data_IF_384236284516
#
_entry.id   IF_384236284516
#
_cell.length_a   1.000
_cell.length_b   1.000
_cell.length_c   1.000
_cell.angle_alpha   90.00
_cell.angle_beta   90.00
_cell.angle_gamma   90.00
#
_symmetry.space_group_name_H-M   'P 1'
#
loop_
_entity.id
_entity.type
_entity.pdbx_description
1 polymer ?
#
# COMPACT_ATOMS: atom_id res chain seq x y z
N UNK A 1 -3.46 6.41 26.12
CA UNK A 1 -3.16 6.96 27.88
C UNK A 1 -3.33 6.03 28.37
N UNK A 2 -2.74 5.30 29.38
CA UNK A 2 -2.52 4.46 30.62
C UNK A 2 -3.43 4.50 31.46
N UNK A 3 -3.95 5.86 31.80
CA UNK A 3 -4.45 5.66 32.74
C UNK A 3 -5.91 5.39 32.32
N UNK A 4 -6.63 5.73 30.99
CA UNK A 4 -7.74 5.33 30.80
C UNK A 4 -7.86 3.43 30.44
N UNK A 5 -6.48 2.94 30.01
CA UNK A 5 -6.57 1.47 30.38
C UNK A 5 -7.01 0.94 31.36
N UNK A 6 -6.64 1.40 32.88
CA UNK A 6 -6.43 1.19 33.58
C UNK A 6 -8.19 1.46 34.28
N UNK A 7 -8.77 2.35 34.11
CA UNK A 7 -9.77 2.73 34.81
C UNK A 7 -11.00 2.60 33.84
N UNK A 8 -10.94 2.37 32.82
CA UNK A 8 -11.67 1.88 31.57
C UNK A 8 -10.93 0.86 31.06
N UNK A 9 -11.02 -0.34 31.35
CA UNK A 9 -10.21 -1.32 30.61
C UNK A 9 -10.98 -1.71 28.63
N UNK A 10 -12.56 -1.88 29.28
CA UNK A 10 -13.62 -2.29 28.19
C UNK A 10 -14.05 -1.39 27.72
N UNK A 11 -13.30 0.15 28.00
CA UNK A 11 -13.79 1.32 26.88
C UNK A 11 -15.26 1.59 26.97
N UNK A 12 -16.18 1.63 28.14
CA UNK A 12 -17.62 1.68 28.15
C UNK A 12 -17.90 3.24 28.10
N UNK A 13 -16.71 4.18 28.74
CA UNK A 13 -17.06 5.37 28.97
C UNK A 13 -16.43 5.94 27.49
N UNK A 14 -16.49 5.39 26.65
CA UNK A 14 -15.63 6.03 25.30
C UNK A 14 -14.67 6.86 25.91
N UNK A 15 -13.79 6.45 26.91
CA UNK A 15 -12.57 7.24 27.04
C UNK A 15 -11.34 7.16 25.88
N UNK A 16 -11.05 6.36 25.29
CA UNK A 16 -10.32 6.07 24.36
C UNK A 16 -11.22 6.13 22.66
N UNK A 17 -10.42 6.15 21.63
CA UNK A 17 -11.26 5.54 20.45
C UNK A 17 -11.04 4.36 20.40
N UNK A 18 -11.92 3.50 19.66
CA UNK A 18 -11.57 1.99 19.35
C UNK A 18 -10.71 1.66 18.06
N UNK A 19 -9.92 1.28 18.62
CA UNK A 19 -8.87 0.77 17.42
C UNK A 19 -9.49 -0.14 16.47
N UNK A 20 -8.72 0.03 15.09
CA UNK A 20 -9.55 -0.69 13.92
C UNK A 20 -8.34 -0.76 12.74
N UNK A 21 -8.74 -1.79 12.53
CA UNK A 21 -8.10 -1.99 11.10
C UNK A 21 -9.07 -1.37 9.71
N UNK A 22 -8.23 -0.60 8.64
CA UNK A 22 -8.55 0.09 8.27
C UNK A 22 -9.17 -1.30 6.78
N UNK A 23 -10.35 -0.95 6.08
CA UNK A 23 -10.67 -1.93 5.10
C UNK A 23 -9.50 -1.80 3.83
N UNK A 24 -9.52 -3.06 2.97
CA UNK A 24 -8.74 -3.28 2.44
C UNK A 24 -8.51 -2.15 1.19
N UNK A 25 -9.95 -1.70 0.95
CA UNK A 25 -10.34 -0.63 -0.58
C UNK A 25 -9.67 0.41 0.23
N UNK A 26 -9.96 0.62 1.35
CA UNK A 26 -9.22 2.62 2.00
C UNK A 26 -7.74 2.45 2.64
N UNK A 27 -7.18 0.87 2.46
CA UNK A 27 -6.04 0.82 2.67
C UNK A 27 -5.11 0.87 1.18
N UNK A 28 -5.94 0.53 0.28
CA UNK A 28 -5.45 0.72 -1.29
C UNK A 28 -5.18 2.52 -1.75
N UNK A 29 -6.38 3.26 -1.14
CA UNK A 29 -6.64 4.56 -1.54
C UNK A 29 -5.26 5.22 -0.55
N UNK A 30 -5.30 5.14 1.12
CA UNK A 30 -4.57 5.52 1.54
C UNK A 30 -3.25 4.94 1.07
N UNK A 31 -2.64 3.95 0.62
CA UNK A 31 -1.20 3.77 0.27
C UNK A 31 -0.99 4.74 -1.35
N UNK A 32 -1.70 5.26 -1.90
CA UNK A 32 -1.94 6.03 -3.50
C UNK A 32 -2.00 7.92 -2.71
N UNK A 33 -2.84 7.88 -1.76
CA UNK A 33 -2.67 9.35 -1.09
C UNK A 33 -1.42 9.80 -0.55
N UNK A 34 -0.47 8.45 0.11
CA UNK A 34 0.78 8.76 0.81
C UNK A 34 1.83 9.57 -0.26
N UNK A 35 1.54 8.40 -1.44
CA UNK A 35 2.69 8.65 -2.84
C UNK A 35 2.29 9.68 -3.46
N UNK A 36 0.90 10.76 -3.54
CA UNK A 36 0.66 11.49 -3.85
C UNK A 36 0.25 11.21 -5.34
N UNK A 37 -0.44 9.79 -5.61
CA UNK A 37 -0.78 9.13 -7.13
C UNK A 37 -2.36 9.00 -6.93
N UNK A 38 -3.06 9.47 -5.81
CA UNK A 38 -4.97 9.08 -5.75
C UNK A 38 -5.23 10.09 -6.97
N UNK A 39 -6.58 9.54 -7.71
CA UNK A 39 -6.51 10.93 -8.67
C UNK A 39 -8.59 10.59 -7.67
N UNK A 40 -8.36 11.41 -7.41
CA UNK A 40 -9.77 12.19 -6.52
C UNK A 40 -10.97 12.63 -7.11
N UNK A 41 -11.20 11.92 -8.83
CA UNK A 41 -11.87 12.25 -9.95
C UNK A 41 -13.24 11.59 -9.40
N UNK A 42 -14.11 12.10 -9.07
CA UNK A 42 -15.64 11.53 -8.69
C UNK A 42 -16.78 11.58 -10.34
N UNK A 43 -17.48 10.02 -10.17
CA UNK A 43 -17.85 9.43 -11.20
C UNK A 43 -17.20 9.11 -12.73
N UNK A 44 -18.30 8.67 -13.26
CA UNK A 44 -17.40 7.76 -14.51
C UNK A 44 -17.76 6.52 -14.32
N UNK A 45 -16.75 6.05 -15.51
CA UNK A 45 -17.02 4.37 -15.81
C UNK A 45 -16.40 3.54 -14.92
N UNK A 46 -16.41 2.76 -14.36
CA UNK A 46 -15.25 1.66 -13.50
C UNK A 46 -13.83 1.44 -14.24
N UNK A 47 -12.96 1.38 -13.43
CA UNK A 47 -11.56 1.29 -13.96
C UNK A 47 -10.87 0.30 -13.63
N UNK A 48 -9.58 -0.25 -14.09
CA UNK A 48 -9.17 -1.47 -14.34
C UNK A 48 -7.96 -1.35 -13.56
N UNK A 49 -7.63 -1.51 -12.03
CA UNK A 49 -6.09 -1.45 -11.22
C UNK A 49 -5.62 -2.59 -11.72
N UNK A 50 -3.84 -2.72 -11.46
CA UNK A 50 -3.32 -3.79 -11.54
C UNK A 50 -4.06 -4.97 -11.44
N UNK A 51 -4.06 -6.26 -11.26
CA UNK A 51 -4.19 -7.65 -11.00
C UNK A 51 -3.28 -8.51 -11.53
N UNK A 52 -2.99 -9.01 -10.66
CA UNK A 52 -2.14 -10.66 -11.08
C UNK A 52 -2.24 -11.69 -12.61
N UNK A 53 -1.47 -11.54 -13.43
CA UNK A 53 -1.73 -12.16 -14.85
C UNK A 53 -3.02 -13.90 -14.39
N UNK A 54 -3.59 -13.94 -15.47
CA UNK A 54 -4.52 -14.81 -15.71
C UNK A 54 -5.45 -15.05 -14.81
N UNK A 55 -5.55 -14.31 -13.46
CA UNK A 55 -7.03 -14.17 -12.23
C UNK A 55 -8.00 -14.97 -12.86
N UNK A 56 -8.46 -14.15 -14.00
CA UNK A 56 -9.56 -13.68 -15.03
C UNK A 56 -9.73 -14.89 -15.79
N UNK A 57 -8.61 -15.53 -16.59
CA UNK A 57 -8.29 -16.37 -17.50
C UNK A 57 -8.80 -18.14 -16.79
N UNK A 58 -8.37 -18.05 -15.45
CA UNK A 58 -9.02 -19.57 -14.70
C UNK A 58 -10.48 -19.25 -14.60
N UNK A 59 -11.22 -18.14 -14.68
CA UNK A 59 -12.88 -18.71 -14.28
C UNK A 59 -13.34 -18.25 -15.16
N UNK A 60 -12.96 -18.21 -16.28
CA UNK A 60 -13.52 -18.71 -18.25
C UNK A 60 -14.17 -19.93 -17.95
N UNK A 61 -15.16 -20.23 -17.57
CA UNK A 61 -15.68 -21.37 -17.09
C UNK A 61 -16.00 -22.02 -18.71
N UNK A 62 -16.51 -21.25 -19.59
CA UNK A 62 -16.71 -21.83 -21.19
C UNK A 62 -15.79 -21.11 -22.08
N UNK A 63 -15.11 -21.29 -22.98
CA UNK A 63 -14.16 -20.61 -24.27
C UNK A 63 -15.20 -19.80 -24.89
N UNK A 64 -16.52 -19.92 -24.27
CA UNK A 64 -16.98 -18.80 -25.21
C UNK A 64 -17.48 -17.04 -24.58
N UNK A 65 -16.62 -16.84 -23.64
CA UNK A 65 -16.83 -15.72 -22.91
C UNK A 65 -15.48 -15.67 -22.45
N UNK A 66 -14.28 -15.28 -23.72
CA UNK A 66 -13.38 -14.48 -22.95
C UNK A 66 -13.40 -12.98 -22.42
N UNK A 67 -13.34 -13.26 -21.33
CA UNK A 67 -13.48 -11.75 -20.57
C UNK A 67 -11.91 -11.47 -20.26
N UNK A 68 -11.70 -10.76 -21.54
CA UNK A 68 -10.12 -10.47 -21.38
C UNK A 68 -10.09 -9.00 -20.50
N UNK A 69 -9.10 -8.71 -19.50
CA UNK A 69 -9.65 -7.64 -18.26
C UNK A 69 -8.42 -6.43 -18.67
N UNK A 70 -9.31 -5.36 -19.47
CA UNK A 70 -8.74 -4.36 -19.69
C UNK A 70 -7.64 -3.77 -19.22
N UNK A 71 -6.63 -3.82 -18.63
CA UNK A 71 -5.70 -3.36 -17.50
C UNK A 71 -5.90 -1.67 -17.54
N UNK A 72 -6.19 -1.27 -16.74
CA UNK A 72 -5.93 0.35 -17.42
C UNK A 72 -4.67 1.04 -17.34
N UNK A 73 -4.69 2.45 -17.78
CA UNK A 73 -3.62 3.29 -17.89
C UNK A 73 -3.94 4.14 -17.44
N UNK A 74 -3.01 5.56 -17.48
CA UNK A 74 -2.60 6.51 -16.84
C UNK A 74 -3.18 7.15 -15.70
N UNK A 75 -4.05 7.80 -15.11
CA UNK A 75 -4.83 8.57 -14.06
C UNK A 75 -6.33 7.37 -13.82
N UNK A 76 -6.63 6.46 -14.51
CA UNK A 76 -7.80 5.41 -14.22
C UNK A 76 -6.95 4.36 -13.34
N UNK A 77 -5.68 3.76 -13.45
CA UNK A 77 -5.15 2.80 -12.76
C UNK A 77 -4.93 3.45 -11.20
N UNK A 78 -5.00 4.85 -10.47
CA UNK A 78 -4.89 5.58 -9.79
C UNK A 78 -5.90 6.25 -8.99
N UNK A 79 -7.02 5.84 -9.60
CA UNK A 79 -8.57 6.42 -9.14
C UNK A 79 -8.79 5.66 -7.59
N UNK A 80 -9.90 6.18 -7.07
CA UNK A 80 -10.27 5.29 -5.40
C UNK A 80 -11.01 4.56 -5.88
N UNK A 81 -10.75 3.26 -4.84
CA UNK A 81 -10.73 2.30 -5.20
C UNK A 81 -12.29 1.33 -5.19
N UNK A 82 -13.26 2.57 -5.06
CA UNK A 82 -14.89 2.20 -4.74
C UNK A 82 -15.31 2.60 -6.36
N UNK A 83 -14.27 2.87 -7.43
CA UNK A 83 -14.98 2.76 -9.12
C UNK A 83 -13.81 1.56 -9.77
N UNK A 84 -13.03 0.69 -8.68
CA UNK A 84 -12.68 -0.44 -9.52
C UNK A 84 -13.56 -1.36 -10.30
N UNK A 85 -13.77 -2.09 -11.33
CA UNK A 85 -14.33 -3.19 -12.01
C UNK A 85 -14.50 -4.26 -10.82
N UNK A 86 -15.47 -4.52 -10.71
CA UNK A 86 -15.70 -5.85 -9.84
C UNK A 86 -16.68 -6.94 -10.55
N UNK A 87 -16.26 -8.22 -10.59
CA UNK A 87 -16.64 -9.20 -11.03
C UNK A 87 -17.40 -10.23 -9.99
N UNK A 88 -18.76 -10.14 -10.32
CA UNK A 88 -19.55 -11.40 -8.85
C UNK A 88 -18.87 -12.42 -8.40
N UNK A 89 -18.39 -13.02 -9.58
CA UNK A 89 -17.64 -14.44 -9.28
C UNK A 89 -15.66 -14.15 -8.91
N UNK A 90 -15.14 -13.21 -9.07
CA UNK A 90 -14.23 -12.39 -8.95
C UNK A 90 -13.77 -11.22 -8.44
N UNK A 91 -13.53 -11.26 -7.28
CA UNK A 91 -13.01 -9.99 -6.73
C UNK A 91 -11.51 -9.41 -6.78
N UNK A 92 -11.39 -7.83 -7.24
CA UNK A 92 -10.03 -7.66 -6.83
C UNK A 92 -9.35 -8.32 -5.96
N UNK A 93 -8.20 -8.74 -6.78
CA UNK A 93 -7.51 -9.62 -5.39
C UNK A 93 -6.94 -9.11 -4.06
N UNK A 94 -6.39 -7.69 -4.31
CA UNK A 94 -5.93 -6.78 -3.74
C UNK A 94 -6.81 -6.16 -2.69
N UNK A 95 -8.30 -6.53 -2.66
CA UNK A 95 -9.05 -6.09 -1.75
C UNK A 95 -9.53 -7.13 -1.10
N UNK A 96 -9.13 -7.91 -0.50
CA UNK A 96 -9.29 -9.18 0.41
C UNK A 96 -10.25 -9.61 1.18
N UNK A 97 -10.24 -8.69 1.83
CA UNK A 97 -11.50 -8.26 2.81
C UNK A 97 -13.01 -7.48 2.06
N UNK A 98 -13.22 -7.66 0.94
CA UNK A 98 -14.65 -6.92 0.49
C UNK A 98 -15.36 -8.13 0.48
N UNK A 99 -17.07 -7.49 0.23
CA UNK A 99 -17.93 -8.47 0.39
C UNK A 99 -18.06 -9.14 -0.78
N UNK A 100 -18.53 -10.43 -0.82
CA UNK A 100 -18.01 -11.12 -2.40
C UNK A 100 -19.70 -11.30 -3.47
N UNK A 101 -20.01 -9.89 -2.82
CA UNK A 101 -21.37 -9.08 -3.38
C UNK A 101 -22.73 -10.68 -3.56
N UNK A 102 -22.42 -11.60 -2.97
CA UNK A 102 -23.33 -12.71 -3.05
C UNK A 102 -24.71 -12.67 -2.41
N UNK A 103 -24.33 -11.60 -1.42
CA UNK A 103 -24.91 -11.73 0.03
C UNK A 103 -24.86 -10.17 0.57
N UNK A 104 -25.82 -9.26 0.48
CA UNK A 104 -25.70 -8.49 1.52
C UNK A 104 -25.53 -8.50 2.51
N UNK A 105 -24.22 -7.78 3.06
CA UNK A 105 -23.26 -7.25 4.00
C UNK A 105 -23.70 -6.06 4.68
N UNK A 106 -23.82 -6.00 5.75
CA UNK A 106 -23.44 -4.05 6.15
C UNK A 106 -22.43 -4.21 6.70
N UNK A 107 -21.65 -4.82 7.49
CA UNK A 107 -20.24 -4.94 8.02
C UNK A 107 -19.46 -5.80 7.69
N UNK A 108 -18.59 -5.61 6.75
CA UNK A 108 -17.79 -7.10 5.76
C UNK A 108 -16.57 -7.14 7.02
N UNK A 109 -16.25 -8.08 7.15
CA UNK A 109 -15.23 -8.80 8.24
C UNK A 109 -14.10 -8.20 7.79
N UNK A 110 -13.66 -7.76 8.85
CA UNK A 110 -11.98 -7.44 9.12
C UNK A 110 -11.14 -8.45 8.98
N UNK A 111 -10.05 -8.53 7.99
CA UNK A 111 -9.27 -9.59 8.26
C UNK A 111 -7.70 -9.14 8.04
N UNK A 112 -6.86 -9.76 9.05
CA UNK A 112 -5.27 -9.56 9.20
C UNK A 112 -4.59 -10.39 9.39
N UNK A 113 -4.50 -11.78 8.32
CA UNK A 113 -3.74 -12.88 8.04
C UNK A 113 -2.13 -12.27 7.11
N UNK A 114 -1.10 -13.19 7.47
CA UNK A 114 0.08 -13.43 6.92
C UNK A 114 -0.12 -13.07 5.31
N UNK A 115 -1.41 -13.42 4.70
CA UNK A 115 -1.45 -13.38 2.92
C UNK A 115 -2.30 -12.07 2.91
N UNK A 116 -2.51 -11.28 3.41
CA UNK A 116 -2.35 -10.40 3.38
C UNK A 116 -1.28 -9.37 3.50
N UNK A 117 -0.49 -9.56 4.48
CA UNK A 117 0.66 -8.77 4.18
C UNK A 117 1.69 -8.97 3.04
N UNK A 118 1.85 -10.68 2.86
CA UNK A 118 2.36 -10.82 1.73
C UNK A 118 1.90 -10.40 0.22
N UNK A 119 0.70 -10.14 0.05
CA UNK A 119 -0.42 -9.16 -1.02
C UNK A 119 0.20 -8.08 -0.99
N UNK A 120 0.21 -6.85 0.48
CA UNK A 120 0.54 -5.71 0.20
C UNK A 120 2.30 -5.38 -0.02
N UNK A 121 2.51 -6.38 0.55
CA UNK A 121 4.03 -6.54 -0.02
C UNK A 121 4.79 -6.69 -1.38
N UNK A 122 3.59 -7.19 -2.08
CA UNK A 122 3.89 -7.93 -3.39
C UNK A 122 2.90 -7.08 -4.64
N UNK A 123 2.25 -6.40 -4.23
CA UNK A 123 0.83 -5.57 -5.60
C UNK A 123 2.18 -4.77 -5.98
N UNK A 124 1.64 -4.48 -7.30
CA UNK A 124 2.08 -3.44 -8.25
C UNK A 124 2.12 -2.07 -7.97
N UNK A 125 0.62 -1.91 -7.07
CA UNK A 125 0.19 -0.47 -7.01
C UNK A 125 0.80 0.10 -5.47
N UNK A 126 1.25 -1.11 -4.22
CA UNK A 126 2.07 -0.85 -3.12
C UNK A 126 3.14 -0.34 -3.24
N UNK A 127 4.06 -1.42 -4.66
CA UNK A 127 5.14 -1.19 -4.72
C UNK A 127 5.49 0.17 -5.26
N UNK A 128 4.69 0.95 -6.53
CA UNK A 128 4.40 1.68 -7.28
C UNK A 128 4.25 2.89 -6.17
N UNK A 129 3.58 3.17 -5.30
CA UNK A 129 2.97 3.63 -4.23
C UNK A 129 4.08 3.88 -3.41
N UNK A 130 4.78 2.90 -2.92
CA UNK A 130 6.09 3.01 -1.95
C UNK A 130 7.41 3.74 -2.64
N UNK A 131 7.70 3.55 -4.15
CA UNK A 131 8.66 4.37 -5.04
C UNK A 131 8.55 5.93 -5.02
N UNK A 132 7.09 6.29 -5.28
CA UNK A 132 6.90 6.91 -5.21
C UNK A 132 6.84 8.46 -3.93
N UNK A 133 6.43 7.83 -2.60
CA UNK A 133 6.62 8.37 -1.67
C UNK A 133 8.71 8.10 -1.19
N UNK A 134 9.09 7.38 -1.72
CA UNK A 134 10.66 7.64 -1.72
C UNK A 134 10.96 8.73 -2.07
N UNK A 135 10.76 8.69 -3.61
CA UNK A 135 11.00 9.52 -4.48
C UNK A 135 10.67 11.13 -4.46
N UNK A 136 9.61 11.43 -3.43
CA UNK A 136 9.24 12.17 -2.96
C UNK A 136 9.65 13.13 -1.44
N UNK A 137 10.17 12.11 -0.82
CA UNK A 137 10.71 12.11 0.23
C UNK A 137 12.34 12.67 -0.44
N UNK A 138 13.28 12.36 -0.82
CA UNK A 138 14.33 12.34 -1.60
C UNK A 138 14.54 13.86 -2.31
N UNK A 139 13.89 14.21 -3.23
CA UNK A 139 13.71 15.74 -3.78
C UNK A 139 13.19 16.25 -2.33
N UNK A 140 12.76 16.36 -0.99
CA UNK A 140 12.63 16.78 -0.27
C UNK A 140 13.94 17.32 1.36
N UNK A 141 14.59 16.43 1.09
CA UNK A 141 15.25 16.03 2.68
C UNK A 141 16.56 15.11 1.68
N UNK A 142 17.86 15.68 2.05
CA UNK A 142 19.06 15.41 2.06
C UNK A 142 19.85 14.27 2.63
N UNK A 143 19.63 14.47 4.03
CA UNK A 143 20.29 12.96 4.85
C UNK A 143 19.30 12.40 5.10
N UNK A 144 20.12 10.72 5.14
CA UNK A 144 19.39 9.65 4.88
C UNK A 144 18.32 9.43 6.27
N UNK A 145 18.80 9.67 7.56
CA UNK A 145 18.02 9.54 8.61
C UNK A 145 17.11 10.39 8.60
N UNK A 146 16.86 11.32 8.16
CA UNK A 146 15.60 13.06 8.23
C UNK A 146 14.96 11.98 7.16
N UNK A 147 15.54 11.50 5.86
CA UNK A 147 14.24 10.57 4.83
C UNK A 147 13.54 9.63 5.78
N UNK A 148 14.30 8.96 6.70
CA UNK A 148 13.19 7.85 7.26
C UNK A 148 12.47 7.91 8.37
N UNK A 149 13.17 9.33 8.75
CA UNK A 149 12.09 10.34 9.90
C UNK A 149 10.54 10.54 9.27
N UNK A 150 11.26 11.31 8.13
CA UNK A 150 10.10 11.95 7.11
C UNK A 150 9.18 10.80 6.66
N UNK A 151 9.42 9.59 6.26
CA UNK A 151 8.80 8.78 5.78
C UNK A 151 7.69 8.29 6.45
N UNK A 152 7.90 8.08 7.94
CA UNK A 152 7.84 7.29 9.12
C UNK A 152 6.39 8.44 9.57
N UNK A 153 6.99 9.63 9.40
CA UNK A 153 5.97 11.00 10.14
C UNK A 153 4.73 10.87 8.88
N UNK A 154 5.15 10.92 7.66
CA UNK A 154 4.55 11.07 6.69
C UNK A 154 3.22 10.17 6.51
N UNK A 155 3.51 9.23 6.71
CA UNK A 155 3.00 7.91 6.81
C UNK A 155 1.67 7.54 7.82
N UNK A 156 2.61 7.75 9.46
CA UNK A 156 1.53 7.40 10.42
C UNK A 156 1.46 8.30 11.52
N UNK A 157 1.91 9.70 10.77
CA UNK A 157 1.41 10.97 11.74
C UNK A 157 2.32 10.99 12.96
N UNK A 158 3.16 10.43 12.98
CA UNK A 158 3.78 10.17 14.45
C UNK A 158 5.31 10.21 14.21
N UNK A 159 6.14 10.61 15.12
CA UNK A 159 7.34 11.05 15.22
C UNK A 159 8.00 9.65 15.62
N UNK A 160 8.95 9.23 14.93
CA UNK A 160 9.82 7.76 15.66
C UNK A 160 10.47 7.64 16.71
N UNK A 161 10.03 6.48 17.34
CA UNK A 161 11.12 6.89 18.62
C UNK A 161 12.67 6.61 18.38
N UNK A 162 13.58 6.63 18.81
CA UNK A 162 15.14 6.53 19.05
C UNK A 162 15.51 5.02 18.60
N UNK A 163 14.63 4.17 19.01
CA UNK A 163 14.75 3.04 18.69
C UNK A 163 14.09 2.56 17.39
N UNK A 164 12.94 2.70 17.08
CA UNK A 164 12.21 2.66 15.96
C UNK A 164 13.01 3.19 14.83
N UNK A 165 13.83 4.60 14.81
CA UNK A 165 14.77 5.25 14.10
C UNK A 165 15.47 4.16 13.60
N UNK A 166 16.33 3.71 14.78
CA UNK A 166 17.87 3.07 14.36
C UNK A 166 17.42 1.27 13.49
N UNK A 167 16.08 1.36 13.78
CA UNK A 167 15.55 0.00 13.10
C UNK A 167 15.49 0.36 11.66
N UNK A 168 14.92 1.30 11.09
CA UNK A 168 14.98 1.55 10.30
C UNK A 168 15.62 2.13 9.48
N UNK A 169 16.89 2.60 9.82
CA UNK A 169 18.06 2.97 9.37
C UNK A 169 19.30 1.67 8.89
N UNK A 170 18.93 0.64 10.07
CA UNK A 170 19.90 -1.20 9.51
C UNK A 170 18.79 -1.31 8.61
N UNK A 171 17.28 -1.36 8.22
CA UNK A 171 16.44 -1.95 7.15
C UNK A 171 17.24 -1.09 5.98
N UNK A 172 17.06 0.08 5.88
CA UNK A 172 17.92 0.62 4.96
C UNK A 172 18.70 0.59 4.65
N UNK A 173 20.20 0.15 5.31
CA UNK A 173 21.90 -0.08 5.41
C UNK A 173 21.51 -1.66 4.60
N UNK A 174 20.86 -2.45 5.06
CA UNK A 174 21.07 -4.02 4.83
C UNK A 174 20.05 -3.89 3.20
N UNK A 175 19.53 -3.28 2.48
CA UNK A 175 18.04 -3.13 1.70
C UNK A 175 19.49 -2.50 0.56
N UNK A 176 19.99 -1.28 0.95
CA UNK A 176 21.37 -0.88 -0.09
C UNK A 176 22.46 -1.53 -0.04
N UNK A 177 23.08 -2.25 1.08
CA UNK A 177 23.92 -3.48 1.25
C UNK A 177 23.21 -4.59 -0.39
N UNK A 178 22.33 -4.67 -0.21
CA UNK A 178 21.46 -6.21 -1.33
C UNK A 178 21.65 -5.53 -2.61
N UNK A 179 21.37 -4.37 -3.43
CA UNK A 179 20.95 -3.63 -4.25
C UNK A 179 22.72 -2.77 -4.75
N UNK A 180 23.62 -2.90 -3.58
CA UNK A 180 24.88 -2.94 -4.50
C UNK A 180 25.70 -4.35 -4.86
N UNK A 181 24.97 -5.26 -4.47
CA UNK A 181 25.92 -6.44 -4.77
C UNK A 181 24.92 -6.95 -5.95
N UNK A 182 23.83 -6.58 -6.48
CA UNK A 182 22.65 -7.08 -7.48
C UNK A 182 21.98 -5.43 -8.06
N UNK A 183 22.97 -4.77 -8.48
CA UNK A 183 22.49 -3.74 -9.07
C UNK A 183 20.93 -3.73 -10.20
N UNK A 184 20.52 -4.61 -11.01
CA UNK A 184 19.45 -5.11 -11.62
C UNK A 184 18.38 -5.25 -10.94
N UNK A 185 18.60 -6.21 -9.48
CA UNK A 185 17.55 -5.93 -8.94
C UNK A 185 16.65 -4.84 -8.66
N UNK A 186 17.62 -3.30 -8.11
CA UNK A 186 17.23 -2.23 -8.23
C UNK A 186 16.51 -1.48 -9.36
N UNK A 187 17.06 -1.76 -10.48
CA UNK A 187 16.48 -1.52 -11.88
C UNK A 187 14.93 -2.02 -11.62
N UNK A 188 14.97 -3.37 -11.77
CA UNK A 188 13.39 -4.20 -11.62
C UNK A 188 12.70 -3.48 -10.96
N UNK A 189 12.50 -3.34 -9.56
CA UNK A 189 11.93 -3.12 -8.40
C UNK A 189 11.30 -1.49 -8.87
N UNK A 190 12.38 -0.53 -9.34
CA UNK A 190 11.90 0.61 -10.01
C UNK A 190 10.93 1.29 -11.37
N UNK A 191 11.33 -0.03 -12.19
CA UNK A 191 10.49 -0.40 -13.33
C UNK A 191 9.20 -0.90 -12.82
N UNK A 192 8.65 -1.31 -11.43
CA UNK A 192 7.87 -2.03 -11.13
C UNK A 192 6.52 -0.83 -11.72
N UNK A 193 5.01 -0.66 -12.00
CA UNK A 193 4.03 -0.02 -12.10
C UNK A 193 4.44 0.47 -14.09
N UNK A 194 3.21 1.90 -13.80
CA UNK A 194 3.29 2.59 -15.09
C UNK A 194 4.24 4.13 -15.15
N UNK A 195 4.12 4.51 -13.95
CA UNK A 195 4.63 5.84 -13.98
C UNK A 195 6.44 5.47 -14.13
N UNK A 196 6.96 6.25 -14.52
CA UNK A 196 8.34 6.27 -14.87
C UNK A 196 9.49 7.00 -13.64
N UNK A 197 9.91 6.27 -13.16
CA UNK A 197 10.94 6.73 -11.51
C UNK A 197 11.60 8.31 -12.36
N UNK A 198 12.31 9.18 -11.29
CA UNK A 198 12.54 10.76 -11.57
C UNK A 198 14.10 10.09 -11.86
N UNK A 199 14.51 10.04 -13.26
CA UNK A 199 16.57 9.10 -13.39
C UNK A 199 17.48 10.14 -12.87
N UNK A 200 16.81 11.39 -12.06
CA UNK A 200 18.24 12.25 -11.22
C UNK A 200 18.30 11.88 -10.03
N UNK A 201 17.67 10.74 -9.70
CA UNK A 201 17.63 10.41 -8.19
C UNK A 201 18.53 8.77 -8.46
N UNK A 202 19.52 8.64 -7.71
CA UNK A 202 20.79 7.02 -7.57
C UNK A 202 19.79 5.91 -7.16
N UNK A 203 19.68 5.45 -8.35
CA UNK A 203 18.87 4.13 -8.50
C UNK A 203 18.98 3.47 -7.33
N UNK A 204 20.08 2.94 -6.65
CA UNK A 204 20.55 1.88 -5.23
C UNK A 204 19.76 2.79 -4.15
N UNK A 205 19.97 3.62 -3.80
CA UNK A 205 19.54 4.08 -2.66
C UNK A 205 17.98 5.23 -3.16
N UNK A 206 17.24 4.78 -4.36
CA UNK A 206 16.14 4.98 -4.06
C UNK A 206 15.36 3.91 -3.93
N UNK A 207 15.33 2.63 -4.47
CA UNK A 207 15.23 1.24 -4.15
C UNK A 207 15.14 0.94 -2.52
N UNK A 208 16.41 1.44 -2.49
CA UNK A 208 16.57 0.93 -1.09
C UNK A 208 15.24 1.72 -0.14
N UNK A 209 15.09 2.97 0.00
CA UNK A 209 14.68 3.62 0.31
C UNK A 209 12.76 3.65 0.02
N UNK A 210 12.85 3.02 -1.18
CA UNK A 210 11.46 2.14 -1.85
C UNK A 210 10.92 0.86 -0.54
N UNK A 211 12.21 0.08 -0.58
CA UNK A 211 11.55 -1.36 0.22
C UNK A 211 11.16 -0.83 1.33
N UNK A 212 12.05 0.32 2.36
CA UNK A 212 11.75 0.86 3.46
C UNK A 212 10.10 1.46 3.30
N UNK A 213 10.13 2.32 2.84
CA UNK A 213 8.48 2.76 2.72
C UNK A 213 8.08 2.00 2.28
N UNK A 214 7.87 1.12 1.91
CA UNK A 214 6.92 -0.06 1.82
C UNK A 214 6.54 -1.03 2.95
N UNK A 215 7.82 -0.97 3.77
CA UNK A 215 7.82 -1.78 5.03
C UNK A 215 7.31 -0.76 6.39
N UNK A 216 7.16 0.32 5.82
CA UNK A 216 6.76 1.69 6.80
C UNK A 216 5.17 1.54 6.45
N UNK A 217 4.55 1.15 4.95
CA UNK A 217 3.18 1.29 4.46
C UNK A 217 2.56 0.30 4.90
N UNK A 218 3.57 -1.25 5.74
CA UNK A 218 2.84 -2.17 6.42
C UNK A 218 2.89 -2.48 7.77
N UNK A 219 3.51 -1.57 7.91
CA UNK A 219 3.21 -1.19 9.68
C UNK A 219 1.70 -1.56 10.23
N UNK A 220 1.67 -2.12 11.22
CA UNK A 220 0.56 -2.34 12.32
C UNK A 220 -0.25 -1.13 12.47
N UNK A 221 0.65 -0.36 12.63
CA UNK A 221 0.25 1.64 12.87
C UNK A 221 -0.09 2.11 11.72
N UNK A 222 0.48 1.69 10.56
CA UNK A 222 -0.04 2.17 9.63
C UNK A 222 -1.53 1.68 9.26
N UNK A 223 -1.79 0.09 9.57
CA UNK A 223 -2.86 -0.03 8.56
C UNK A 223 -3.99 -0.31 10.17
N UNK A 224 -3.80 0.55 11.41
CA UNK A 224 -4.83 0.92 12.03
C UNK A 224 -4.80 1.84 12.20
N UNK A 225 -5.94 2.21 12.71
CA UNK A 225 -6.72 3.37 13.20
C UNK A 225 -7.06 3.55 14.97
N UNK A 226 -6.33 4.32 15.96
CA UNK A 226 -7.14 4.59 17.21
C UNK A 226 -7.50 5.95 17.33
#
# INVERSE_FOLDING_TARGET
NEWHRKNDPDNRLISRATRFRMPSMILRDWALANAGLLVSKVGGQPVYPYQPDKVWEALAITKEINFDYPAATGDDLYRRSIYTFWRRTVGPVNMFDSSDRQACRVKPGKTSTPLHALTTLNDPTWIEASRFLAEKIMLGTKETSDRLETAFRHVTAQTPSVAKLSVLERAYDEQLAIFKQNPQEADKLLAIGEKKRNLKLPALEHAALTQVCLGILNLDQSLTRE
#
